data_IF_767753355959
#
_entry.id   IF_767753355959
#
_cell.length_a   1.000
_cell.length_b   1.000
_cell.length_c   1.000
_cell.angle_alpha   90.00
_cell.angle_beta   90.00
_cell.angle_gamma   90.00
#
_symmetry.space_group_name_H-M   'P 1'
#
loop_
_entity.id
_entity.type
_entity.pdbx_description
1 polymer ?
#
# COMPACT_ATOMS: atom_id res chain seq x y z
N UNK A 1 -42.78 9.18 -90.91
CA UNK A 1 -43.44 8.17 -90.37
C UNK A 1 -43.10 7.80 -89.10
N UNK A 2 -43.72 8.08 -88.14
CA UNK A 2 -44.84 8.00 -87.74
C UNK A 2 -44.31 6.56 -86.58
N UNK A 3 -44.35 6.64 -85.34
CA UNK A 3 -45.17 6.77 -84.47
C UNK A 3 -44.34 6.44 -83.12
N UNK A 4 -44.94 7.60 -82.11
CA UNK A 4 -45.18 6.75 -80.28
C UNK A 4 -44.93 6.00 -79.66
N UNK A 5 -44.58 6.47 -78.40
CA UNK A 5 -44.86 6.69 -77.05
C UNK A 5 -45.14 5.34 -76.10
N UNK A 6 -44.39 5.58 -75.14
CA UNK A 6 -44.62 5.57 -74.00
C UNK A 6 -44.00 5.46 -72.54
N UNK A 7 -44.35 6.42 -71.59
CA UNK A 7 -43.80 6.11 -70.53
C UNK A 7 -45.17 5.61 -69.91
N UNK A 8 -44.63 4.45 -68.45
CA UNK A 8 -44.64 4.97 -67.37
C UNK A 8 -43.91 4.59 -66.65
N UNK A 9 -43.61 5.33 -65.04
CA UNK A 9 -44.12 5.29 -63.53
C UNK A 9 -42.52 4.54 -63.34
N UNK A 10 -42.66 5.89 -62.58
CA UNK A 10 -41.89 5.81 -60.88
C UNK A 10 -41.85 5.07 -60.05
N UNK A 11 -41.25 3.99 -60.00
CA UNK A 11 -41.48 3.28 -58.19
C UNK A 11 -39.64 3.59 -57.66
N UNK A 12 -40.22 4.94 -56.61
CA UNK A 12 -38.94 5.01 -55.89
C UNK A 12 -38.79 3.75 -54.98
N UNK A 13 -36.99 3.68 -55.31
CA UNK A 13 -36.40 2.91 -54.31
C UNK A 13 -35.60 3.91 -53.17
N UNK A 14 -36.19 3.79 -51.90
CA UNK A 14 -35.44 4.60 -50.47
C UNK A 14 -34.16 3.94 -50.46
N UNK A 15 -33.26 4.51 -50.54
CA UNK A 15 -31.95 3.72 -49.73
C UNK A 15 -31.98 3.90 -48.76
N UNK A 16 -32.05 3.22 -47.49
CA UNK A 16 -31.74 3.50 -46.38
C UNK A 16 -30.17 3.61 -46.30
N UNK A 17 -29.50 4.76 -46.22
CA UNK A 17 -28.49 4.45 -45.68
C UNK A 17 -28.40 4.32 -44.48
N UNK A 18 -28.74 3.19 -43.82
CA UNK A 18 -27.86 2.91 -42.36
C UNK A 18 -26.50 3.59 -42.04
N UNK A 19 -26.56 4.49 -41.65
CA UNK A 19 -24.82 5.07 -41.02
C UNK A 19 -25.27 4.30 -39.69
N UNK A 20 -24.25 2.98 -39.51
CA UNK A 20 -23.78 2.48 -38.68
C UNK A 20 -22.24 3.42 -37.70
N UNK A 21 -22.67 4.08 -36.96
CA UNK A 21 -22.01 4.91 -36.15
C UNK A 21 -21.66 3.60 -34.81
N UNK A 22 -20.58 3.39 -35.94
CA UNK A 22 -19.32 2.68 -34.96
C UNK A 22 -19.11 3.40 -34.04
N UNK A 23 -19.58 3.85 -33.19
CA UNK A 23 -18.82 4.47 -31.82
C UNK A 23 -18.11 3.49 -31.45
N UNK A 24 -16.98 3.72 -31.26
CA UNK A 24 -15.77 3.65 -30.78
C UNK A 24 -15.70 4.16 -29.41
N UNK A 25 -16.05 3.57 -28.25
CA UNK A 25 -16.00 3.74 -26.86
C UNK A 25 -14.28 3.82 -26.16
N UNK A 26 -13.69 4.77 -26.88
CA UNK A 26 -12.42 5.07 -26.22
C UNK A 26 -12.96 4.66 -24.84
N UNK A 27 -12.21 3.66 -24.11
CA UNK A 27 -12.35 3.36 -22.67
C UNK A 27 -11.79 4.79 -22.10
N UNK A 28 -13.25 5.38 -21.41
CA UNK A 28 -12.82 6.33 -20.36
C UNK A 28 -12.37 5.94 -19.21
N UNK A 29 -11.11 6.84 -19.05
CA UNK A 29 -10.43 6.64 -18.05
C UNK A 29 -11.45 7.35 -17.15
N UNK A 30 -11.90 6.67 -16.31
CA UNK A 30 -12.56 7.69 -15.18
C UNK A 30 -11.72 7.99 -14.45
N UNK A 31 -11.00 8.81 -14.17
CA UNK A 31 -10.46 9.84 -13.11
C UNK A 31 -11.31 9.33 -11.94
N UNK A 32 -10.12 8.09 -11.16
CA UNK A 32 -11.04 7.55 -9.75
C UNK A 32 -10.83 8.68 -8.78
N UNK A 33 -11.51 9.50 -9.31
CA UNK A 33 -11.40 10.57 -7.62
C UNK A 33 -12.79 10.12 -7.05
N UNK A 34 -11.62 9.97 -5.82
CA UNK A 34 -12.68 9.56 -4.74
C UNK A 34 -14.36 10.91 -4.42
N UNK A 35 -14.89 10.51 -5.14
CA UNK A 35 -16.20 11.51 -4.80
C UNK A 35 -16.15 11.43 -2.88
N UNK A 36 -14.75 12.33 -2.38
CA UNK A 36 -15.27 12.99 -1.27
C UNK A 36 -15.86 13.78 -0.88
N UNK A 37 -17.08 13.43 -1.02
CA UNK A 37 -18.30 14.30 -0.49
C UNK A 37 -17.34 15.60 -0.22
N UNK A 38 -18.44 16.71 -0.84
CA UNK A 38 -17.26 18.13 -0.45
C UNK A 38 -17.63 18.70 0.78
N UNK A 39 -18.03 17.63 2.01
CA UNK A 39 -18.06 18.24 2.91
C UNK A 39 -17.41 17.15 3.81
N UNK A 40 -16.38 16.49 3.61
CA UNK A 40 -15.62 15.48 4.29
C UNK A 40 -14.62 16.25 5.31
N UNK A 41 -14.00 16.14 6.59
CA UNK A 41 -13.01 16.58 6.96
C UNK A 41 -11.72 17.40 6.55
N UNK A 42 -11.06 16.29 5.45
CA UNK A 42 -10.20 16.62 4.92
C UNK A 42 -10.22 17.63 3.41
N UNK A 43 -11.64 17.50 2.81
CA UNK A 43 -12.09 18.11 2.03
C UNK A 43 -11.96 19.99 2.49
N UNK A 44 -13.01 19.65 3.58
CA UNK A 44 -13.14 21.33 4.32
C UNK A 44 -11.46 22.05 4.68
N UNK A 45 -10.70 20.93 4.93
CA UNK A 45 -9.68 21.84 5.92
C UNK A 45 -8.65 21.97 4.38
N UNK A 46 -8.48 21.04 3.49
CA UNK A 46 -8.07 21.70 2.22
C UNK A 46 -8.43 22.53 1.25
N UNK A 47 -9.66 23.19 1.63
CA UNK A 47 -10.51 24.55 0.97
C UNK A 47 -10.05 25.00 1.95
N UNK A 48 -10.02 25.07 3.39
CA UNK A 48 -9.47 26.14 3.97
C UNK A 48 -8.39 26.57 3.45
N UNK A 49 -7.04 25.60 3.37
CA UNK A 49 -5.70 26.06 2.99
C UNK A 49 -5.78 26.84 1.68
N UNK A 50 -6.27 26.35 0.72
CA UNK A 50 -6.34 26.82 -0.60
C UNK A 50 -6.91 28.83 -0.82
N UNK A 51 -8.06 28.81 0.03
CA UNK A 51 -8.57 29.83 0.31
C UNK A 51 -7.49 31.36 1.26
N UNK A 52 -6.79 30.65 2.42
CA UNK A 52 -5.87 31.17 3.25
C UNK A 52 -4.28 31.40 2.08
N UNK A 53 -4.39 30.37 1.08
CA UNK A 53 -3.42 30.85 -0.09
C UNK A 53 -3.46 32.02 -0.72
N UNK A 54 -5.08 32.11 -1.07
CA UNK A 54 -5.66 33.25 -1.65
C UNK A 54 -6.07 34.60 -1.42
N UNK A 55 -5.84 34.21 0.17
CA UNK A 55 -5.58 35.71 1.38
C UNK A 55 -7.43 36.17 1.62
N UNK A 56 -8.08 35.02 0.93
CA UNK A 56 -10.02 34.86 1.51
C UNK A 56 -10.19 34.22 2.63
N UNK A 57 -9.62 35.04 3.79
CA UNK A 57 -9.73 34.68 5.05
C UNK A 57 -10.79 34.22 5.42
N UNK A 58 -12.37 34.96 5.20
CA UNK A 58 -13.40 34.87 5.70
C UNK A 58 -14.09 33.67 5.04
N UNK A 59 -13.56 33.41 3.57
CA UNK A 59 -14.48 31.47 2.89
C UNK A 59 -13.45 30.71 3.99
N UNK A 60 -12.14 30.86 4.01
CA UNK A 60 -11.15 30.05 4.85
C UNK A 60 -11.91 29.81 6.26
N UNK A 61 -12.01 30.93 7.31
CA UNK A 61 -13.07 30.58 8.04
C UNK A 61 -14.23 29.94 8.14
N UNK A 62 -15.12 30.26 7.10
CA UNK A 62 -16.23 29.52 7.08
C UNK A 62 -15.98 27.60 6.96
N UNK A 63 -15.11 27.53 6.28
CA UNK A 63 -14.58 25.71 5.97
C UNK A 63 -14.17 25.68 7.41
N UNK A 64 -13.45 26.38 7.80
CA UNK A 64 -13.08 26.00 9.09
C UNK A 64 -14.38 25.32 9.99
N UNK A 65 -15.04 26.57 10.34
CA UNK A 65 -16.14 26.25 11.38
C UNK A 65 -17.28 25.23 10.86
N UNK A 66 -17.08 24.88 9.37
CA UNK A 66 -18.09 23.68 9.11
C UNK A 66 -17.32 22.40 9.58
N UNK A 67 -16.02 22.62 8.94
CA UNK A 67 -14.82 21.24 9.96
C UNK A 67 -15.30 21.30 11.12
N UNK A 68 -15.14 22.15 12.53
CA UNK A 68 -15.05 22.20 13.92
C UNK A 68 -16.70 22.03 13.89
N UNK A 69 -17.60 22.00 13.59
CA UNK A 69 -19.05 21.91 13.48
C UNK A 69 -19.11 19.80 13.34
N UNK A 70 -18.77 19.78 12.38
CA UNK A 70 -18.75 18.59 12.00
C UNK A 70 -17.59 17.44 12.78
N UNK A 71 -16.40 17.84 13.82
CA UNK A 71 -15.56 17.22 14.26
C UNK A 71 -15.19 18.50 15.12
N UNK A 72 -15.58 18.75 15.90
CA UNK A 72 -15.66 19.42 17.54
C UNK A 72 -14.08 19.08 18.36
N UNK A 73 -13.71 17.75 17.84
CA UNK A 73 -12.70 17.23 19.09
C UNK A 73 -11.19 17.73 17.97
N UNK A 74 -11.82 18.43 16.53
CA UNK A 74 -10.42 18.29 15.91
C UNK A 74 -9.47 19.69 15.80
N UNK A 75 -7.92 19.51 17.07
CA UNK A 75 -8.05 20.27 17.40
C UNK A 75 -6.81 21.27 16.33
N UNK A 76 -6.50 20.55 15.36
CA UNK A 76 -5.75 21.88 14.20
C UNK A 76 -6.54 22.27 13.54
N UNK A 77 -7.67 22.38 13.54
CA UNK A 77 -9.00 23.32 13.30
C UNK A 77 -9.10 24.43 14.04
N UNK A 78 -9.66 24.07 15.30
CA UNK A 78 -9.17 24.59 16.27
C UNK A 78 -8.02 26.21 16.58
N UNK A 79 -7.19 25.64 16.29
CA UNK A 79 -5.79 26.63 15.93
C UNK A 79 -5.65 27.39 15.07
N UNK A 80 -6.31 26.93 13.52
CA UNK A 80 -6.00 27.88 12.30
C UNK A 80 -7.24 28.63 12.38
N UNK A 81 -8.34 28.08 13.27
CA UNK A 81 -9.69 29.11 13.66
C UNK A 81 -9.25 30.04 14.24
N UNK A 82 -8.05 29.96 15.46
CA UNK A 82 -7.89 31.61 16.10
C UNK A 82 -6.64 32.05 15.10
N UNK A 83 -5.89 31.33 14.50
CA UNK A 83 -5.37 31.89 13.36
C UNK A 83 -5.62 33.21 12.60
N UNK A 84 -6.89 32.42 11.84
CA UNK A 84 -7.69 33.48 10.89
C UNK A 84 -8.43 34.41 11.55
N UNK A 85 -8.66 34.27 13.02
CA UNK A 85 -9.54 35.35 13.54
C UNK A 85 -8.44 36.39 14.32
N UNK A 86 -7.34 36.36 14.15
CA UNK A 86 -6.40 36.92 14.78
C UNK A 86 -5.88 37.75 13.33
N UNK A 87 -5.92 37.39 12.32
CA UNK A 87 -5.59 37.58 10.48
C UNK A 87 -6.35 38.76 10.45
N UNK A 88 -7.81 39.30 11.03
CA UNK A 88 -8.43 40.30 10.98
C UNK A 88 -8.14 41.55 11.42
N UNK A 89 -7.27 41.43 12.88
CA UNK A 89 -6.93 42.30 13.70
C UNK A 89 -5.09 42.53 13.35
N UNK A 90 -4.38 41.53 12.71
CA UNK A 90 -3.15 42.13 12.56
C UNK A 90 -2.67 41.20 11.53
N UNK A 91 -1.49 41.50 10.84
CA UNK A 91 -0.59 40.39 9.93
C UNK A 91 -0.04 39.06 10.98
N UNK A 92 0.39 37.84 10.68
CA UNK A 92 0.28 36.90 11.19
C UNK A 92 1.64 36.25 10.05
N UNK A 93 3.21 36.08 11.32
CA UNK A 93 4.27 35.94 10.98
C UNK A 93 3.98 33.91 10.83
N UNK A 94 3.46 33.61 11.41
CA UNK A 94 3.66 32.11 11.95
C UNK A 94 2.03 30.94 11.83
N UNK A 95 1.59 30.03 11.80
CA UNK A 95 0.27 29.06 11.45
C UNK A 95 0.75 28.79 13.91
N UNK A 96 -0.28 29.24 14.32
CA UNK A 96 -0.29 28.51 15.78
C UNK A 96 -0.09 29.78 16.51
N UNK A 97 -0.41 30.89 16.21
CA UNK A 97 0.06 32.13 17.01
C UNK A 97 -0.95 32.11 18.22
N UNK A 98 -0.71 31.44 19.50
CA UNK A 98 -0.95 31.03 20.61
C UNK A 98 0.11 31.57 21.69
N UNK A 99 0.77 32.52 22.30
CA UNK A 99 1.99 32.87 22.65
C UNK A 99 1.69 32.44 24.23
N UNK A 100 0.34 32.50 24.51
CA UNK A 100 0.05 31.80 26.36
C UNK A 100 -0.46 29.56 26.07
N UNK A 101 -0.16 29.29 24.99
CA UNK A 101 -0.42 27.63 24.55
C UNK A 101 0.79 27.37 25.06
N UNK A 102 0.64 25.47 25.02
CA UNK A 102 1.99 24.75 25.48
C UNK A 102 2.62 24.72 23.63
N UNK A 103 3.86 25.35 24.22
CA UNK A 103 4.77 25.49 22.70
C UNK A 103 5.09 24.02 22.34
N UNK A 104 4.94 22.74 22.67
CA UNK A 104 5.44 21.37 22.29
C UNK A 104 4.09 21.13 21.41
N UNK A 105 2.93 21.55 22.12
CA UNK A 105 1.19 20.94 21.16
C UNK A 105 1.21 21.88 19.97
N UNK A 106 1.80 23.42 19.74
CA UNK A 106 1.75 24.38 18.99
C UNK A 106 2.57 23.31 17.95
N UNK A 107 4.10 23.05 18.43
CA UNK A 107 4.60 22.53 17.05
C UNK A 107 3.84 21.47 16.43
N UNK A 108 3.63 20.13 17.66
CA UNK A 108 3.24 19.08 17.00
C UNK A 108 1.85 19.80 15.84
N UNK A 109 1.04 20.59 16.40
CA UNK A 109 -0.34 20.83 14.76
C UNK A 109 0.22 21.60 13.91
N UNK A 110 1.67 22.20 13.77
CA UNK A 110 2.03 22.62 13.14
C UNK A 110 2.76 21.65 11.83
N UNK A 111 3.23 20.66 13.09
CA UNK A 111 4.11 19.38 12.04
C UNK A 111 2.27 18.65 10.91
N UNK A 112 1.52 18.59 11.45
CA UNK A 112 0.66 17.75 11.29
C UNK A 112 0.19 18.94 9.91
N UNK A 113 0.06 20.40 9.72
CA UNK A 113 -0.89 20.85 8.99
C UNK A 113 0.04 20.92 7.81
N UNK A 114 1.42 20.68 8.09
CA UNK A 114 2.12 20.85 6.89
C UNK A 114 2.01 19.27 6.35
N UNK A 115 2.27 18.40 6.96
CA UNK A 115 1.68 17.17 6.71
C UNK A 115 0.75 16.99 5.71
N UNK A 116 -0.79 17.57 6.09
CA UNK A 116 -1.72 17.70 5.63
C UNK A 116 -1.65 18.78 4.23
N UNK A 117 -0.91 19.69 4.21
CA UNK A 117 -1.03 20.36 2.93
C UNK A 117 0.02 19.74 2.12
N UNK A 118 0.87 19.06 2.72
CA UNK A 118 2.06 18.93 1.46
C UNK A 118 1.07 17.82 1.17
N UNK A 119 0.17 16.96 1.30
CA UNK A 119 -0.36 16.39 0.61
C UNK A 119 -1.88 16.01 -0.25
N UNK A 120 -1.93 17.56 0.21
CA UNK A 120 -3.19 18.09 -0.79
C UNK A 120 -2.44 18.83 -2.10
N UNK A 121 -1.03 19.08 -1.58
CA UNK A 121 0.08 19.82 -2.47
C UNK A 121 0.29 19.20 -3.82
N UNK A 122 0.66 17.83 -3.50
CA UNK A 122 1.72 16.62 -3.83
C UNK A 122 0.74 15.51 -4.14
N UNK A 123 -0.28 15.85 -4.78
CA UNK A 123 -1.23 14.26 -4.43
C UNK A 123 -0.68 13.25 -5.40
N UNK A 124 -0.65 12.15 -4.69
CA UNK A 124 -0.70 10.98 -5.72
C UNK A 124 -1.11 10.89 -7.36
N UNK A 125 -0.46 10.79 -7.94
CA UNK A 125 -0.85 10.33 -9.29
C UNK A 125 -1.51 9.07 -9.55
N UNK A 126 -2.29 8.86 -10.00
CA UNK A 126 -2.92 7.42 -9.77
C UNK A 126 -2.78 6.39 -11.12
N UNK A 127 -1.50 6.81 -12.18
CA UNK A 127 -0.91 6.24 -13.13
C UNK A 127 0.94 5.69 -12.76
N UNK A 128 0.89 6.10 -11.29
CA UNK A 128 2.16 5.29 -11.46
C UNK A 128 1.87 4.06 -9.73
N UNK A 129 2.38 3.15 -9.40
CA UNK A 129 2.29 1.74 -8.72
C UNK A 129 3.61 2.09 -7.95
N UNK A 130 3.42 1.93 -6.50
CA UNK A 130 4.36 1.61 -5.47
C UNK A 130 5.37 0.57 -5.71
N UNK A 131 6.62 0.60 -5.85
CA UNK A 131 7.50 -0.31 -6.26
C UNK A 131 7.32 -1.48 -5.51
N UNK A 132 6.88 -1.60 -4.48
CA UNK A 132 7.14 -2.26 -3.29
C UNK A 132 5.88 -3.45 -3.67
N UNK A 133 4.58 -3.30 -4.73
CA UNK A 133 3.15 -4.01 -4.42
C UNK A 133 4.00 -4.60 -6.38
N UNK A 134 4.83 -5.51 -6.06
CA UNK A 134 5.00 -6.43 -7.46
C UNK A 134 3.64 -7.28 -7.91
N UNK A 135 3.34 -8.04 -7.43
CA UNK A 135 2.51 -8.86 -7.91
C UNK A 135 1.36 -8.74 -6.13
N UNK A 136 0.09 -9.35 -6.64
CA UNK A 136 -0.97 -9.60 -5.06
C UNK A 136 -1.62 -10.79 -5.71
N UNK A 137 -2.02 -11.63 -5.13
CA UNK A 137 -2.80 -12.94 -5.23
C UNK A 137 -4.11 -12.34 -5.89
N UNK A 138 -4.70 -13.56 -6.39
CA UNK A 138 -6.17 -12.67 -6.97
C UNK A 138 -6.98 -13.06 -5.78
N UNK A 139 -6.87 -13.40 -4.49
CA UNK A 139 -7.53 -13.68 -3.23
C UNK A 139 -7.42 -12.38 -2.56
N UNK A 140 -6.30 -11.77 -2.21
CA UNK A 140 -6.16 -10.58 -2.01
C UNK A 140 -6.79 -9.26 -2.78
N UNK A 141 -7.69 -9.04 -2.79
CA UNK A 141 -8.76 -7.83 -2.57
C UNK A 141 -7.73 -6.06 -2.98
N UNK A 142 -7.03 -6.22 -1.83
CA UNK A 142 -6.86 -4.85 -1.64
C UNK A 142 -5.75 -5.39 -0.86
N UNK A 143 -4.41 -4.41 -0.75
CA UNK A 143 -3.07 -3.49 -0.26
C UNK A 143 -2.98 -2.49 -0.11
N UNK A 144 -2.23 -2.27 1.40
CA UNK A 144 -1.87 -0.82 2.37
C UNK A 144 -0.57 -1.05 2.01
N UNK A 145 -0.06 0.63 1.38
CA UNK A 145 1.10 1.06 1.81
C UNK A 145 1.13 1.87 2.39
N UNK A 146 1.74 2.54 3.35
CA UNK A 146 2.34 3.22 4.60
C UNK A 146 3.53 3.87 4.43
N UNK A 147 3.67 5.39 4.10
CA UNK A 147 4.80 6.41 4.11
C UNK A 147 4.69 6.97 5.60
N UNK A 148 5.65 6.93 6.13
CA UNK A 148 5.91 7.48 7.58
C UNK A 148 6.35 8.77 7.30
N UNK A 149 7.07 8.95 6.54
CA UNK A 149 7.56 10.05 5.88
C UNK A 149 6.91 11.48 5.53
N UNK A 150 5.76 10.90 5.04
CA UNK A 150 4.79 11.44 4.47
C UNK A 150 3.42 12.02 5.35
N UNK A 151 3.36 10.77 6.42
CA UNK A 151 1.86 10.51 7.42
C UNK A 151 1.09 10.50 6.67
N UNK A 152 1.25 9.58 5.37
CA UNK A 152 0.13 8.80 4.70
C UNK A 152 -0.16 7.20 4.57
N UNK A 153 -1.18 6.81 4.60
CA UNK A 153 -2.02 5.64 4.07
C UNK A 153 -2.08 5.50 2.87
N UNK A 154 -1.64 4.45 1.78
CA UNK A 154 -2.31 4.34 0.52
C UNK A 154 -2.94 3.36 0.66
N UNK A 155 -4.05 3.26 0.19
CA UNK A 155 -4.95 2.01 -0.41
C UNK A 155 -5.17 2.01 -1.57
N UNK A 156 -4.52 0.52 -2.20
CA UNK A 156 -4.81 -0.34 -3.55
C UNK A 156 -5.39 -1.26 -3.53
N UNK A 157 -6.42 -1.32 -4.88
CA UNK A 157 -6.97 -2.46 -4.87
C UNK A 157 -6.21 -3.38 -6.04
N UNK A 158 -6.85 -4.68 -6.03
CA UNK A 158 -6.07 -5.80 -6.85
C UNK A 158 -6.46 -6.37 -8.25
N UNK A 159 -6.60 -5.24 -9.51
CA UNK A 159 -7.02 -5.65 -10.64
C UNK A 159 -5.89 -6.78 -11.59
N UNK A 160 -6.36 -7.41 -11.37
CA UNK A 160 -5.65 -8.49 -11.92
C UNK A 160 -4.10 -8.75 -12.00
N UNK A 161 -3.57 -8.42 -10.48
CA UNK A 161 -2.50 -8.47 -9.92
C UNK A 161 -1.74 -7.38 -9.83
N UNK A 162 -2.58 -6.46 -10.95
CA UNK A 162 -1.87 -5.31 -10.87
C UNK A 162 -2.51 -3.92 -9.62
N UNK A 163 -1.77 -3.49 -8.59
CA UNK A 163 -2.44 -2.07 -7.79
C UNK A 163 -3.21 -1.38 -8.54
N UNK A 164 -4.30 -0.49 -8.13
CA UNK A 164 -4.70 0.44 -9.01
C UNK A 164 -5.42 0.91 -7.29
N UNK A 165 -5.23 2.53 -7.36
CA UNK A 165 -4.68 3.45 -6.37
C UNK A 165 -6.43 3.71 -6.24
N UNK A 166 -7.30 3.85 -4.98
CA UNK A 166 -8.12 3.92 -4.87
C UNK A 166 -8.25 5.34 -3.60
N UNK A 167 -7.25 5.36 -2.87
CA UNK A 167 -7.39 6.28 -2.08
C UNK A 167 -6.25 6.35 -1.05
N UNK A 168 -5.93 7.50 -0.08
CA UNK A 168 -5.19 7.59 0.88
C UNK A 168 -5.91 8.16 1.98
N UNK A 169 -5.36 8.04 3.11
CA UNK A 169 -5.52 8.48 4.80
C UNK A 169 -4.76 9.08 5.47
N UNK A 170 -4.29 10.25 6.03
CA UNK A 170 -3.78 10.44 7.01
C UNK A 170 -3.36 9.84 8.41
N UNK A 171 -2.12 9.86 8.56
CA UNK A 171 -1.67 8.93 9.95
C UNK A 171 -0.66 8.95 10.84
N UNK A 172 -0.53 9.08 12.02
CA UNK A 172 -0.17 8.95 12.88
C UNK A 172 0.89 7.45 12.96
N UNK A 173 2.52 7.70 13.23
CA UNK A 173 3.44 6.89 13.45
C UNK A 173 4.36 7.29 14.18
N UNK A 174 5.10 6.10 15.01
CA UNK A 174 5.96 6.06 16.29
C UNK A 174 7.35 7.14 16.72
N UNK A 175 6.51 7.68 17.86
CA UNK A 175 7.29 9.14 18.26
C UNK A 175 8.81 9.53 17.90
N UNK A 176 9.40 8.29 17.64
CA UNK A 176 10.78 8.18 16.93
C UNK A 176 11.08 7.87 15.92
N UNK A 177 10.03 7.92 14.92
CA UNK A 177 10.39 7.68 13.69
C UNK A 177 10.10 6.07 13.35
N UNK A 178 10.63 5.90 12.07
CA UNK A 178 10.62 3.76 11.44
C UNK A 178 11.68 3.45 12.23
N UNK A 179 11.75 2.28 11.30
CA UNK A 179 12.98 1.15 11.64
C UNK A 179 12.73 0.74 13.13
N UNK A 180 12.09 -0.33 13.21
CA UNK A 180 11.69 -0.43 14.57
C UNK A 180 12.79 -1.72 14.72
N UNK A 181 13.38 -1.83 16.14
CA UNK A 181 14.53 -2.97 16.39
C UNK A 181 14.44 -3.47 17.26
N UNK A 182 13.64 -2.98 18.29
CA UNK A 182 13.78 -3.71 20.11
C UNK A 182 12.07 -3.19 20.43
N UNK A 183 11.45 -4.15 21.65
CA UNK A 183 10.93 -3.55 22.48
C UNK A 183 11.18 -2.64 22.63
N UNK A 184 9.64 -1.27 22.94
CA UNK A 184 9.83 0.00 23.59
C UNK A 184 10.08 1.22 22.90
N UNK A 185 10.62 0.19 21.83
CA UNK A 185 11.89 1.73 21.24
C UNK A 185 10.82 2.67 20.40
N UNK A 186 9.60 2.71 20.68
CA UNK A 186 8.55 3.94 20.51
C UNK A 186 8.93 3.90 18.38
N UNK A 187 9.30 3.08 17.65
CA UNK A 187 9.33 3.03 16.20
C UNK A 187 8.59 2.48 15.47
N UNK A 188 8.06 2.68 14.66
CA UNK A 188 6.60 1.72 13.56
C UNK A 188 8.38 1.03 12.87
N UNK A 189 7.64 -0.23 12.62
CA UNK A 189 8.63 -0.71 11.62
C UNK A 189 8.27 -1.04 9.93
N UNK A 190 9.69 -1.23 9.44
CA UNK A 190 9.40 -1.25 7.97
C UNK A 190 9.45 -2.56 7.63
N UNK A 191 9.06 -2.80 6.36
CA UNK A 191 8.79 -4.50 6.07
C UNK A 191 7.21 -4.57 5.52
N UNK A 192 7.67 -5.78 4.76
CA UNK A 192 6.38 -6.05 4.17
C UNK A 192 5.59 -7.11 5.61
N UNK A 193 4.34 -6.55 5.47
CA UNK A 193 3.69 -7.00 6.75
C UNK A 193 2.32 -7.63 6.23
N UNK A 194 1.05 -8.26 6.85
CA UNK A 194 -0.34 -8.66 6.74
C UNK A 194 -1.07 -8.64 7.81
N UNK A 195 -2.24 -8.05 7.75
CA UNK A 195 -3.20 -8.32 8.74
C UNK A 195 -3.79 -9.16 9.27
N UNK A 196 -3.39 -9.46 10.51
CA UNK A 196 -3.86 -10.88 11.22
C UNK A 196 -4.94 -11.21 12.30
N UNK A 197 -5.32 -10.17 12.68
CA UNK A 197 -6.75 -9.94 13.31
C UNK A 197 -7.12 -8.58 13.49
N UNK A 198 -9.25 -8.88 13.67
CA UNK A 198 -9.53 -7.66 13.94
C UNK A 198 -10.00 -7.65 15.05
N UNK A 199 -9.60 -6.50 15.80
CA UNK A 199 -9.99 -6.47 17.59
C UNK A 199 -11.20 -5.56 17.81
N UNK A 200 -12.50 -5.89 18.02
CA UNK A 200 -13.29 -4.90 17.95
C UNK A 200 -13.27 -3.96 19.24
N UNK A 201 -14.14 -2.71 19.35
CA UNK A 201 -14.12 -1.44 19.75
C UNK A 201 -14.59 -2.44 21.43
N UNK A 202 -15.54 -2.79 22.03
CA UNK A 202 -15.97 -3.61 22.71
C UNK A 202 -14.55 -4.52 23.98
N UNK A 203 -13.82 -5.19 22.78
CA UNK A 203 -12.46 -5.65 23.46
C UNK A 203 -11.21 -4.45 23.73
N UNK A 204 -11.59 -3.29 23.48
CA UNK A 204 -9.92 -2.30 23.30
C UNK A 204 -10.67 -1.28 24.59
N UNK A 205 -9.39 -0.48 25.03
CA UNK A 205 -9.43 0.61 25.61
C UNK A 205 -9.90 1.70 24.46
N UNK A 206 -10.76 2.84 25.30
CA UNK A 206 -11.02 4.08 24.26
C UNK A 206 -9.59 4.47 23.58
N UNK A 207 -8.11 4.32 23.98
CA UNK A 207 -6.90 4.59 23.53
C UNK A 207 -7.27 4.24 22.14
N UNK A 208 -7.70 3.03 21.46
CA UNK A 208 -7.41 2.23 20.51
C UNK A 208 -8.43 3.11 19.55
N UNK A 209 -9.42 4.02 19.55
CA UNK A 209 -10.97 4.05 19.28
C UNK A 209 -11.83 3.32 18.65
N UNK A 210 -11.91 3.28 17.61
CA UNK A 210 -13.12 2.15 16.70
C UNK A 210 -12.84 1.03 16.89
N UNK A 211 -11.68 0.14 16.82
CA UNK A 211 -10.94 -0.60 16.24
C UNK A 211 -9.39 -1.11 16.27
N UNK A 212 -9.39 -2.24 16.24
CA UNK A 212 -7.43 -2.61 16.04
C UNK A 212 -7.27 -3.83 15.05
N UNK A 213 -6.30 -3.55 14.29
CA UNK A 213 -5.92 -4.74 13.38
C UNK A 213 -4.28 -4.76 13.23
N UNK A 214 -4.22 -5.85 14.18
CA UNK A 214 -2.98 -6.61 14.36
C UNK A 214 -1.97 -7.17 12.99
N UNK A 215 -0.57 -6.60 12.96
CA UNK A 215 -0.04 -6.96 11.88
C UNK A 215 0.77 -8.21 12.27
N UNK A 216 1.61 -9.04 11.07
CA UNK A 216 2.58 -10.08 11.64
C UNK A 216 3.84 -9.52 11.73
N UNK A 217 3.80 -8.09 13.24
CA UNK A 217 5.53 -8.08 12.98
C UNK A 217 6.09 -8.34 14.43
N UNK A 218 7.16 -9.30 14.92
CA UNK A 218 7.86 -9.73 13.50
C UNK A 218 7.77 -10.97 12.80
N UNK A 219 7.95 -10.07 11.75
CA UNK A 219 8.22 -11.71 11.20
C UNK A 219 9.07 -12.29 10.36
N UNK A 220 9.23 -13.18 10.05
CA UNK A 220 10.59 -14.01 9.37
C UNK A 220 11.84 -13.33 9.00
N UNK A 221 11.67 -12.32 8.44
CA UNK A 221 12.87 -11.31 7.61
C UNK A 221 13.47 -10.63 8.81
N UNK A 222 12.37 -10.02 10.02
CA UNK A 222 12.34 -9.22 11.05
C UNK A 222 13.55 -10.12 12.37
N UNK A 223 12.80 -11.20 12.47
CA UNK A 223 13.77 -12.39 13.87
C UNK A 223 15.46 -12.63 12.67
N UNK A 224 15.38 -12.33 11.44
CA UNK A 224 15.82 -13.17 10.92
C UNK A 224 17.11 -11.69 10.88
N UNK A 225 17.13 -10.78 11.13
CA UNK A 225 17.83 -9.45 10.94
C UNK A 225 17.56 -8.96 12.60
N UNK A 226 17.27 -10.03 13.21
CA UNK A 226 17.47 -9.72 14.92
C UNK A 226 16.44 -8.74 15.38
N UNK A 227 15.54 -8.29 14.95
CA UNK A 227 14.37 -7.41 14.98
C UNK A 227 13.46 -8.10 16.17
N UNK A 228 12.77 -7.50 17.34
CA UNK A 228 12.15 -8.17 18.20
C UNK A 228 10.94 -6.69 18.83
N UNK A 229 10.22 -7.57 18.95
CA UNK A 229 8.85 -6.32 19.93
C UNK A 229 7.45 -6.70 19.39
N UNK A 230 6.16 -6.48 19.92
CA UNK A 230 4.96 -6.52 19.25
C UNK A 230 4.33 -5.85 19.54
N UNK A 231 2.92 -5.92 19.18
CA UNK A 231 1.81 -5.15 19.11
C UNK A 231 1.96 -4.09 18.53
N UNK A 232 2.19 -4.33 17.02
CA UNK A 232 1.97 -2.99 16.13
C UNK A 232 0.67 -3.55 15.24
N UNK A 233 -0.56 -2.44 15.58
CA UNK A 233 -1.43 -2.32 15.05
C UNK A 233 -1.74 -0.76 14.27
N UNK A 234 -2.60 -1.04 13.10
CA UNK A 234 -3.38 -0.18 12.61
C UNK A 234 -4.87 0.22 13.55
N UNK A 235 -4.77 1.15 14.27
CA UNK A 235 -5.98 1.38 14.99
C UNK A 235 -6.70 2.94 15.03
N UNK A 236 -7.24 3.26 15.44
CA UNK A 236 -8.12 4.52 15.50
C UNK A 236 -7.82 5.66 16.76
N UNK A 237 -8.25 6.59 16.92
CA UNK A 237 -7.83 7.48 18.25
C UNK A 237 -8.98 7.36 19.28
N UNK A 238 -8.50 8.09 20.19
CA UNK A 238 -9.27 7.68 21.13
C UNK A 238 -10.58 8.81 20.84
N UNK A 239 -11.73 8.85 21.89
CA UNK A 239 -13.11 9.77 21.12
C UNK A 239 -13.16 10.68 21.82
N UNK A 240 -11.90 11.62 22.35
CA UNK A 240 -11.89 13.05 22.59
C UNK A 240 -10.95 13.34 21.61
N UNK A 241 -10.26 13.03 20.92
CA UNK A 241 -9.37 13.15 19.78
C UNK A 241 -9.72 12.61 18.08
N UNK A 242 -9.53 13.57 17.38
CA UNK A 242 -9.60 13.15 16.10
C UNK A 242 -8.87 12.73 14.95
N UNK A 243 -7.51 13.32 15.32
CA UNK A 243 -6.29 13.28 14.94
C UNK A 243 -5.07 13.10 15.28
N UNK A 244 -3.65 12.91 15.58
CA UNK A 244 -2.52 12.79 16.41
C UNK A 244 -1.41 13.21 15.72
N UNK A 245 -1.10 14.35 15.91
CA UNK A 245 0.46 14.60 15.20
C UNK A 245 0.91 13.62 14.30
N UNK A 246 2.34 13.62 13.37
CA UNK A 246 2.88 12.41 12.30
C UNK A 246 3.10 11.64 13.26
N UNK A 247 4.18 11.98 14.27
CA UNK A 247 4.83 10.85 15.12
C UNK A 247 4.12 11.43 16.48
N UNK A 248 2.95 10.39 16.72
CA UNK A 248 3.03 10.52 18.44
C UNK A 248 2.30 8.87 19.01
N UNK A 249 2.65 7.62 18.20
CA UNK A 249 2.51 6.60 18.36
C UNK A 249 3.62 6.01 19.25
N UNK A 250 3.31 5.03 19.90
CA UNK A 250 4.83 4.03 20.24
C UNK A 250 4.49 2.86 19.35
N UNK A 251 4.27 2.77 18.33
CA UNK A 251 4.68 2.17 17.18
C UNK A 251 4.04 2.16 16.03
N UNK A 252 2.68 2.26 16.47
CA UNK A 252 1.45 1.88 15.81
C UNK A 252 1.10 2.49 14.49
N UNK A 253 0.23 2.47 13.75
CA UNK A 253 0.26 3.04 12.30
C UNK A 253 -1.54 3.84 13.09
N UNK A 254 -1.93 4.87 13.67
CA UNK A 254 -2.94 5.16 13.98
C UNK A 254 -3.62 6.43 12.90
N UNK A 255 -5.29 6.47 12.84
CA UNK A 255 -6.05 6.95 11.89
C UNK A 255 -6.70 7.65 12.42
N UNK A 256 -8.04 8.63 11.98
CA UNK A 256 -8.91 9.18 12.42
C UNK A 256 -10.18 7.70 12.15
N UNK A 257 -10.77 7.87 13.21
CA UNK A 257 -11.71 7.06 13.87
C UNK A 257 -13.10 6.50 12.86
N UNK A 258 -13.03 7.57 11.98
CA UNK A 258 -13.77 7.75 10.52
C UNK A 258 -13.12 7.15 9.38
N UNK A 259 -11.46 7.36 9.21
CA UNK A 259 -11.07 6.84 8.40
C UNK A 259 -10.40 5.34 8.34
N UNK A 260 -10.24 4.73 10.09
CA UNK A 260 -10.16 3.35 10.33
C UNK A 260 -11.43 2.97 9.81
N UNK A 261 -12.71 3.08 10.20
CA UNK A 261 -14.13 2.49 9.27
C UNK A 261 -14.08 2.34 8.37
N UNK A 262 -13.59 3.38 7.48
CA UNK A 262 -14.04 3.33 5.94
C UNK A 262 -12.62 2.67 5.59
N UNK A 263 -11.39 2.59 6.03
CA UNK A 263 -10.47 1.04 5.96
C UNK A 263 -10.71 0.18 6.15
N UNK A 264 -11.07 -0.11 7.02
CA UNK A 264 -11.99 -1.53 7.85
C UNK A 264 -12.59 -2.23 6.95
N UNK A 265 -13.38 -1.67 5.88
CA UNK A 265 -14.27 -2.66 5.12
C UNK A 265 -13.48 -3.05 3.66
N UNK A 266 -12.44 -2.60 3.59
CA UNK A 266 -11.57 -3.39 3.06
C UNK A 266 -10.56 -4.39 3.18
N UNK A 267 -10.42 -4.38 4.40
CA UNK A 267 -9.53 -5.27 5.30
C UNK A 267 -9.75 -6.60 5.25
N UNK A 268 -9.27 -8.22 4.83
CA UNK A 268 -9.02 -9.05 4.54
C UNK A 268 -8.53 -10.02 5.78
N UNK A 269 -8.83 -10.42 6.54
CA UNK A 269 -7.44 -11.18 7.93
C UNK A 269 -6.87 -12.17 7.49
N UNK A 270 -6.21 -12.29 7.52
CA UNK A 270 -4.64 -12.89 7.20
C UNK A 270 -4.38 -12.80 5.67
N UNK A 271 -5.06 -11.78 5.11
CA UNK A 271 -4.67 -11.57 3.54
C UNK A 271 -4.00 -10.00 3.47
N UNK A 272 -4.92 -9.21 3.59
CA UNK A 272 -4.18 -7.65 3.18
C UNK A 272 -3.18 -7.50 3.72
N UNK A 273 -1.91 -7.34 2.50
CA UNK A 273 -0.99 -7.10 2.88
C UNK A 273 -0.58 -5.60 2.94
N UNK A 274 0.53 -5.04 3.98
CA UNK A 274 0.58 -3.95 4.63
C UNK A 274 2.26 -3.71 4.72
N UNK A 275 2.74 -2.53 3.81
CA UNK A 275 4.22 -2.27 3.50
C UNK A 275 4.14 -1.10 3.74
N UNK A 276 5.33 -1.32 5.27
CA UNK A 276 5.66 0.33 5.79
C UNK A 276 7.02 0.66 5.39
N UNK A 277 7.31 1.92 5.04
CA UNK A 277 8.51 2.45 4.51
C UNK A 277 8.46 4.06 5.10
N UNK A 278 9.68 4.43 5.14
CA UNK A 278 9.94 5.85 5.31
C UNK A 278 9.61 6.73 3.94
N UNK A 279 9.27 6.29 2.84
CA UNK A 279 9.18 6.96 1.54
C UNK A 279 9.07 5.64 0.34
N UNK A 280 7.66 6.68 -0.09
CA UNK A 280 7.35 5.45 -1.20
C UNK A 280 7.96 5.89 -2.46
N UNK A 281 8.95 4.93 -3.07
CA UNK A 281 9.12 4.99 -4.56
C UNK A 281 7.86 4.44 -5.20
N UNK A 282 7.99 5.44 -6.19
CA UNK A 282 7.01 5.36 -7.38
C UNK A 282 7.07 4.75 -8.27
N UNK A 283 7.13 3.89 -10.08
CA UNK A 283 7.30 4.06 -10.86
C UNK A 283 5.99 3.59 -11.86
N UNK A 284 6.43 4.25 -12.64
CA UNK A 284 5.04 3.88 -13.93
C UNK A 284 4.46 2.31 -14.04
N UNK A 285 3.36 2.45 -14.57
CA UNK A 285 3.05 1.01 -15.10
C UNK A 285 3.72 -0.26 -16.04
N UNK A 286 4.64 1.14 -16.86
CA UNK A 286 5.52 0.03 -17.94
C UNK A 286 6.78 -0.45 -16.89
N UNK A 287 7.19 0.36 -15.92
CA UNK A 287 8.50 -0.05 -14.89
C UNK A 287 7.96 -0.70 -14.07
N UNK A 288 7.09 -0.63 -13.44
CA UNK A 288 6.03 -1.80 -12.65
C UNK A 288 5.80 -3.12 -13.35
N UNK A 289 5.68 -2.95 -14.49
CA UNK A 289 5.43 -4.64 -15.23
C UNK A 289 6.82 -5.24 -16.01
N UNK A 290 7.43 -4.10 -16.38
CA UNK A 290 9.13 -4.74 -16.89
C UNK A 290 9.84 -5.56 -15.19
N UNK A 291 9.45 -4.58 -13.94
CA UNK A 291 10.40 -5.76 -12.80
C UNK A 291 9.52 -6.98 -12.42
N UNK A 292 8.17 -6.78 -12.32
CA UNK A 292 7.31 -7.66 -12.48
C UNK A 292 7.88 -9.17 -13.40
N UNK A 293 8.38 -8.72 -14.03
CA UNK A 293 8.18 -9.82 -15.38
C UNK A 293 9.70 -10.35 -15.01
N UNK A 294 10.38 -9.68 -15.19
CA UNK A 294 11.63 -9.52 -14.56
C UNK A 294 11.84 -10.75 -13.26
N UNK A 295 11.23 -10.62 -11.97
CA UNK A 295 11.00 -11.40 -10.58
C UNK A 295 10.22 -12.66 -11.32
N UNK A 296 9.06 -12.79 -12.03
CA UNK A 296 8.56 -14.13 -12.41
C UNK A 296 9.81 -15.03 -13.65
N UNK A 297 10.21 -14.08 -14.39
CA UNK A 297 10.96 -14.93 -15.22
C UNK A 297 12.13 -15.51 -14.59
N UNK A 298 13.04 -14.98 -12.96
CA UNK A 298 13.49 -15.49 -11.96
C UNK A 298 13.25 -16.68 -11.07
N UNK A 299 11.68 -16.78 -10.60
CA UNK A 299 10.98 -17.78 -10.43
C UNK A 299 11.11 -19.11 -11.25
N UNK A 300 10.28 -18.54 -12.17
CA UNK A 300 10.60 -19.94 -13.45
C UNK A 300 11.97 -20.64 -14.12
N UNK A 301 13.03 -19.85 -14.27
CA UNK A 301 14.37 -20.27 -13.85
C UNK A 301 14.82 -21.50 -13.03
N UNK A 302 14.53 -20.57 -11.62
CA UNK A 302 14.80 -21.38 -10.73
C UNK A 302 13.75 -22.90 -10.33
N UNK A 303 12.78 -22.57 -10.70
CA UNK A 303 11.94 -24.19 -11.25
C UNK A 303 12.19 -24.96 -12.05
N UNK A 304 12.50 -24.16 -13.46
CA UNK A 304 13.30 -25.21 -14.95
C UNK A 304 14.42 -26.09 -14.02
N UNK A 305 15.39 -25.40 -13.59
CA UNK A 305 16.83 -25.85 -13.06
C UNK A 305 16.36 -26.80 -11.88
N UNK A 306 15.92 -26.60 -10.95
CA UNK A 306 15.31 -27.58 -10.04
C UNK A 306 14.60 -28.78 -11.27
N UNK A 307 13.98 -28.96 -12.16
CA UNK A 307 13.10 -30.21 -12.74
C UNK A 307 14.64 -30.53 -13.38
N UNK A 308 15.44 -29.85 -13.70
CA UNK A 308 16.75 -30.48 -14.74
C UNK A 308 17.18 -31.50 -13.91
N UNK A 309 17.31 -31.69 -13.02
CA UNK A 309 18.18 -32.59 -11.98
C UNK A 309 19.47 -31.67 -11.75
N UNK A 310 19.80 -31.28 -12.53
CA UNK A 310 21.52 -30.36 -12.35
C UNK A 310 21.55 -29.63 -10.86
N UNK A 311 21.21 -30.10 -9.76
CA UNK A 311 21.88 -29.83 -8.72
C UNK A 311 22.51 -28.37 -8.38
N UNK A 312 23.64 -28.44 -8.93
CA UNK A 312 24.55 -27.20 -8.72
C UNK A 312 23.96 -25.93 -9.79
N UNK A 313 23.42 -26.02 -10.47
CA UNK A 313 22.38 -24.89 -11.35
C UNK A 313 21.24 -24.47 -10.36
N UNK A 314 20.81 -25.63 -9.77
CA UNK A 314 19.29 -24.79 -8.90
C UNK A 314 20.23 -24.61 -7.45
N UNK A 315 21.51 -25.10 -7.08
CA UNK A 315 21.64 -24.24 -5.87
C UNK A 315 22.40 -22.74 -6.23
N UNK A 316 22.78 -22.31 -7.74
CA UNK A 316 23.01 -21.70 -8.16
C UNK A 316 22.12 -20.33 -7.93
N UNK A 317 21.03 -20.57 -7.69
CA UNK A 317 19.92 -19.95 -6.84
C UNK A 317 19.80 -19.21 -5.65
N UNK A 318 20.69 -20.09 -5.10
CA UNK A 318 20.66 -19.41 -3.32
C UNK A 318 21.73 -19.19 -3.13
N UNK A 319 21.95 -18.15 -2.30
CA UNK A 319 22.61 -17.05 -1.61
C UNK A 319 23.68 -17.80 -1.41
N UNK A 320 25.20 -17.32 -0.61
CA UNK A 320 26.01 -17.65 0.01
C UNK A 320 25.75 -17.92 1.71
N UNK A 321 24.70 -16.39 1.89
CA UNK A 321 24.41 -15.84 3.16
C UNK A 321 23.14 -17.01 3.40
N UNK A 322 22.55 -17.66 2.44
CA UNK A 322 21.18 -18.48 2.82
C UNK A 322 21.46 -19.19 3.87
N UNK A 323 19.85 -18.93 4.84
CA UNK A 323 20.03 -20.12 5.99
C UNK A 323 18.38 -20.35 6.05
N UNK A 324 18.32 -21.58 6.18
CA UNK A 324 16.83 -21.61 6.73
C UNK A 324 16.27 -23.02 7.60
N UNK A 325 15.95 -23.48 8.54
CA UNK A 325 15.67 -24.04 9.32
C UNK A 325 16.41 -25.01 9.55
N UNK A 326 17.31 -23.69 10.16
CA UNK A 326 18.84 -24.38 11.32
C UNK A 326 19.79 -24.75 10.08
N UNK A 327 19.62 -24.70 9.00
CA UNK A 327 20.57 -25.11 7.91
C UNK A 327 21.31 -23.98 6.67
N UNK A 328 22.72 -23.77 7.05
CA UNK A 328 23.22 -22.86 5.87
C UNK A 328 23.37 -23.49 4.48
N UNK A 329 23.81 -22.91 3.45
CA UNK A 329 23.95 -23.04 2.20
C UNK A 329 24.88 -24.01 2.08
N UNK A 330 25.41 -24.59 2.80
CA UNK A 330 26.37 -25.81 2.58
C UNK A 330 25.38 -26.94 2.68
N UNK A 331 25.07 -27.28 4.04
CA UNK A 331 24.34 -28.35 4.92
C UNK A 331 23.20 -28.31 4.21
N UNK A 332 22.44 -26.96 3.09
CA UNK A 332 21.33 -27.21 2.06
C UNK A 332 21.88 -27.98 1.06
N UNK A 333 23.11 -27.56 0.47
CA UNK A 333 23.34 -28.21 -0.60
C UNK A 333 24.04 -29.60 -0.77
N UNK A 334 23.93 -29.98 0.03
CA UNK A 334 24.61 -31.75 0.50
C UNK A 334 23.03 -32.30 0.71
N UNK A 335 22.38 -31.93 1.13
CA UNK A 335 20.71 -32.56 1.55
C UNK A 335 19.82 -32.74 -0.12
N UNK A 336 20.14 -31.36 -0.34
CA UNK A 336 19.67 -30.93 -2.08
C UNK A 336 20.32 -31.95 -2.72
N UNK A 337 21.87 -32.38 -3.12
CA UNK A 337 22.51 -33.52 -3.64
C UNK A 337 21.83 -34.81 -3.37
N UNK A 338 21.66 -35.07 -2.01
CA UNK A 338 20.97 -35.99 -1.72
C UNK A 338 19.86 -36.97 -2.05
N UNK A 339 18.90 -35.35 -2.10
CA UNK A 339 17.38 -36.09 -1.89
C UNK A 339 17.41 -36.19 -3.79
N UNK A 340 18.08 -34.90 -4.44
CA UNK A 340 18.04 -34.92 -6.05
C UNK A 340 18.18 -36.52 -6.31
N UNK A 341 19.71 -36.53 -6.24
CA UNK A 341 20.44 -38.37 -6.60
C UNK A 341 19.09 -38.95 -6.78
N UNK A 342 18.22 -39.35 -5.62
CA UNK A 342 17.85 -40.16 -5.64
C UNK A 342 16.84 -40.70 -6.05
N UNK A 343 16.08 -38.99 -7.46
CA UNK A 343 15.24 -39.34 -8.65
C UNK A 343 16.16 -38.88 -9.70
N UNK A 344 14.58 -40.36 -10.65
CA UNK A 344 14.57 -39.88 -12.04
C UNK A 344 14.33 -39.27 -12.95
N UNK A 345 13.37 -38.18 -12.04
CA UNK A 345 12.43 -36.87 -12.57
C UNK A 345 11.97 -35.63 -11.45
N UNK A 346 11.90 -34.52 -11.40
CA UNK A 346 10.98 -34.41 -10.49
C UNK A 346 10.51 -32.95 -11.39
N UNK A 347 9.34 -32.36 -11.05
CA UNK A 347 8.31 -31.82 -11.52
C UNK A 347 7.65 -30.85 -10.37
N UNK A 348 7.70 -29.24 -10.61
CA UNK A 348 7.17 -28.54 -9.97
C UNK A 348 6.29 -27.21 -10.55
N UNK A 349 5.24 -27.16 -9.77
CA UNK A 349 4.29 -26.59 -10.05
C UNK A 349 3.91 -25.44 -9.46
N UNK A 350 4.49 -24.06 -9.42
CA UNK A 350 4.09 -22.74 -9.13
C UNK A 350 3.00 -21.92 -9.38
N UNK A 351 2.35 -21.85 -8.76
CA UNK A 351 0.83 -20.96 -8.89
C UNK A 351 0.80 -20.50 -7.85
N UNK A 352 -0.16 -19.08 -7.74
CA UNK A 352 -1.04 -18.23 -6.78
C UNK A 352 0.41 -17.34 -6.25
N UNK A 353 1.42 -16.95 -7.07
CA UNK A 353 1.75 -15.87 -6.74
C UNK A 353 2.28 -14.25 -6.22
N UNK A 354 2.34 -14.11 -5.19
CA UNK A 354 2.45 -13.07 -4.41
C UNK A 354 4.51 -12.42 -4.23
N UNK A 355 4.40 -11.20 -4.77
CA UNK A 355 5.42 -10.71 -4.80
C UNK A 355 5.49 -9.14 -4.18
N UNK A 356 6.47 -9.06 -3.12
CA UNK A 356 6.56 -8.04 -2.60
C UNK A 356 8.03 -7.37 -2.33
N UNK A 357 8.59 -6.38 -2.71
CA UNK A 357 10.02 -5.88 -2.09
C UNK A 357 9.73 -5.20 -0.71
N UNK A 358 10.61 -5.54 -0.17
CA UNK A 358 11.15 -5.06 1.30
C UNK A 358 11.25 -3.36 1.06
N UNK A 359 10.99 -2.64 1.52
CA UNK A 359 11.40 -1.23 2.10
C UNK A 359 12.61 -1.33 2.45
N UNK A 360 13.91 -0.59 2.50
CA UNK A 360 15.10 -0.74 3.35
C UNK A 360 16.14 -0.24 1.86
N UNK A 361 17.11 -0.82 2.38
CA UNK A 361 18.50 -0.17 2.22
C UNK A 361 18.84 -1.85 0.82
N UNK A 362 18.43 -2.70 1.24
CA UNK A 362 18.48 -4.25 0.51
C UNK A 362 17.33 -4.47 -0.32
N UNK A 363 18.15 -4.72 -1.50
CA UNK A 363 16.88 -4.72 -2.22
C UNK A 363 16.06 -6.61 -2.49
N UNK A 364 15.48 -6.56 -1.42
CA UNK A 364 15.16 -7.80 -0.49
C UNK A 364 13.40 -7.72 -1.45
N UNK A 365 12.89 -9.67 -2.39
CA UNK A 365 11.70 -9.33 -2.42
C UNK A 365 11.43 -10.65 -1.76
N UNK A 366 10.22 -10.58 -1.41
CA UNK A 366 9.41 -11.86 -0.14
C UNK A 366 8.76 -12.28 -1.85
N UNK A 367 8.69 -13.52 -1.89
CA UNK A 367 7.80 -14.04 -2.67
C UNK A 367 7.38 -15.87 -2.03
N UNK A 368 6.03 -15.50 -2.05
CA UNK A 368 5.02 -16.59 -1.45
C UNK A 368 4.01 -16.77 -2.74
N UNK A 369 4.39 -18.52 -2.86
CA UNK A 369 3.34 -19.11 -3.72
C UNK A 369 3.06 -20.82 -3.12
N UNK A 370 1.75 -21.32 -4.19
CA UNK A 370 1.78 -23.02 -3.74
C UNK A 370 2.33 -22.91 -4.83
N UNK A 371 3.18 -24.81 -3.80
CA UNK A 371 4.30 -25.74 -4.79
C UNK A 371 3.47 -26.80 -4.66
N UNK A 372 3.44 -27.36 -6.52
CA UNK A 372 2.92 -28.54 -6.03
C UNK A 372 4.27 -29.29 -6.91
N UNK A 373 4.93 -30.23 -6.03
CA UNK A 373 6.11 -30.72 -6.23
C UNK A 373 5.89 -32.33 -6.56
N UNK A 374 6.09 -32.61 -7.15
CA UNK A 374 5.85 -34.25 -8.14
C UNK A 374 7.68 -34.67 -8.38
N UNK A 375 7.54 -36.44 -7.93
CA UNK A 375 9.00 -36.78 -8.51
C UNK A 375 8.63 -37.98 -8.40
N UNK A 376 9.82 -39.08 -9.03
CA UNK A 376 9.68 -40.24 -9.06
C UNK A 376 9.10 -40.98 -7.75
N UNK A 377 9.59 -40.20 -6.30
CA UNK A 377 9.14 -41.37 -5.56
C UNK A 377 8.42 -40.19 -4.25
N UNK A 378 8.23 -39.22 -4.25
CA UNK A 378 7.47 -38.22 -3.56
C UNK A 378 6.56 -37.02 -4.50
N UNK A 379 4.90 -37.10 -4.00
CA UNK A 379 4.31 -36.10 -4.14
C UNK A 379 3.85 -35.12 -2.92
N UNK A 380 3.60 -33.83 -2.72
CA UNK A 380 3.32 -32.86 -1.79
C UNK A 380 2.94 -31.30 -2.62
N UNK A 381 2.16 -30.97 -1.94
CA UNK A 381 1.37 -29.43 -2.11
C UNK A 381 1.58 -28.83 -0.95
N UNK A 382 2.56 -27.36 -1.02
CA UNK A 382 2.71 -26.79 -0.34
C UNK A 382 2.73 -25.57 -0.68
N UNK A 383 1.93 -24.18 0.78
CA UNK A 383 2.44 -23.03 0.43
C UNK A 383 4.11 -22.74 0.87
N UNK A 384 4.48 -21.88 0.02
CA UNK A 384 6.28 -21.55 0.26
C UNK A 384 6.36 -20.40 0.08
N UNK A 385 6.99 -19.44 1.22
CA UNK A 385 7.56 -18.19 1.30
C UNK A 385 9.18 -18.73 1.09
N UNK A 386 9.74 -17.59 0.07
CA UNK A 386 10.88 -17.31 -0.48
C UNK A 386 11.29 -15.91 -0.27
N UNK A 387 12.94 -15.05 0.40
CA UNK A 387 13.25 -14.27 0.76
C UNK A 387 14.57 -14.27 -0.71
N UNK A 388 14.05 -13.75 -1.27
CA UNK A 388 15.59 -13.21 -2.68
C UNK A 388 16.05 -11.76 -2.47
N UNK A 389 17.19 -11.88 -2.24
CA UNK A 389 18.02 -11.08 -2.07
C UNK A 389 18.78 -10.15 -3.76
N UNK A 390 19.13 -9.49 -4.00
CA UNK A 390 19.79 -8.76 -5.46
C UNK A 390 21.17 -8.77 -4.82
N UNK A 391 22.05 -9.20 -5.27
CA UNK A 391 23.11 -10.00 -5.31
C UNK A 391 24.10 -9.87 -6.60
N UNK A 392 25.70 -8.53 -6.74
CA UNK A 392 25.64 -8.60 -7.68
C UNK A 392 25.23 -8.50 -8.88
N UNK A 393 24.06 -8.05 -9.36
CA UNK A 393 23.17 -8.10 -9.94
C UNK A 393 22.55 -9.18 -10.54
N UNK A 394 22.06 -10.16 -9.41
CA UNK A 394 21.25 -11.44 -9.67
C UNK A 394 20.63 -11.45 -8.04
N UNK A 395 19.38 -11.88 -8.56
CA UNK A 395 18.45 -12.01 -7.69
C UNK A 395 18.69 -13.31 -6.65
N UNK A 396 19.27 -14.13 -5.62
CA UNK A 396 19.18 -15.20 -5.29
C UNK A 396 18.71 -15.29 -4.09
N UNK A 397 18.24 -16.53 -3.60
CA UNK A 397 17.32 -16.90 -2.52
C UNK A 397 18.44 -16.79 -0.95
N UNK A 398 17.76 -16.10 -0.21
CA UNK A 398 18.74 -15.78 1.47
C UNK A 398 17.85 -16.74 2.38
N UNK A 399 16.56 -17.02 1.73
CA UNK A 399 15.77 -17.91 3.17
C UNK A 399 14.38 -18.48 1.98
N UNK A 400 13.88 -19.75 2.82
CA UNK A 400 13.24 -20.52 2.05
C UNK A 400 12.41 -21.43 3.54
N UNK A 401 10.96 -21.50 3.30
CA UNK A 401 10.47 -21.77 4.52
C UNK A 401 8.99 -21.68 4.32
N UNK A 402 7.81 -22.78 5.04
CA UNK A 402 6.11 -22.76 4.87
C UNK A 402 6.29 -21.30 5.44
N UNK A 403 4.89 -21.17 4.24
CA UNK A 403 4.16 -19.91 4.16
C UNK A 403 2.72 -19.81 5.13
#
# INVERSE_FOLDING_TARGET
MVSLVFLPALRGLILVLAAIALTLALPSFAKSIRLESQTSPEALLNRAFEDIGRQRFDAALGHIEALIRARPNFRLAHLIRGDLLLAKARPLAILGNAPNGPADRIVDLREEAVARLRAYREPHSSDQVPSYLLQLLPEQKYAIVVDTGRSRLYLFQNEGGQPRYVGDYYISSGKRGALKVRAGDQKTPIGVYHVTSSLPRKKLSDFYGNGAYPINYPNEWDRRQGRNGHGIWLHGTPSDTYSRPPRASDGCVVLSNSDLDALATHLQIGLTPVIISEGVEWLSVEQWNTERRSFLQAIDTWRADWESLDTDRYLGHYSPSFAANGQDRDAWGRHKRQVNGAKSWIKVGVSDVSLFRTPGKEEVVVVTFSQNYRSSNLSNVMKKRQYWLREGGRCRIVYEGAA
#
